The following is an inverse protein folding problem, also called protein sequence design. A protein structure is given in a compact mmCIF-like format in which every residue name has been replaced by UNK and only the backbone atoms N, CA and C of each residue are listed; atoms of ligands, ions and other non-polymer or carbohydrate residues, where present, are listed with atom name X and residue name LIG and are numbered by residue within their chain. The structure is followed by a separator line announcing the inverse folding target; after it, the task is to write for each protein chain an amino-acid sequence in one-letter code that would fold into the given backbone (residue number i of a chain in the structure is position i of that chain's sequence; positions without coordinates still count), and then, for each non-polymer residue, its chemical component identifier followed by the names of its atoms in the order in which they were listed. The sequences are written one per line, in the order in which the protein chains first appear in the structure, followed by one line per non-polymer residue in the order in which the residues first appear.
data_IF_380371300719
#
_entry.id   IF_380371300719
#
_cell.length_a   1.000
_cell.length_b   1.000
_cell.length_c   1.000
_cell.angle_alpha   90.00
_cell.angle_beta   90.00
_cell.angle_gamma   90.00
#
_symmetry.space_group_name_H-M   'P 1'
#
loop_
_entity.id
_entity.type
_entity.pdbx_description
1 polymer ?
#
# COMPACT_ATOMS: atom_id res chain seq x y z
N UNK A 1 2.32 39.02 27.32
CA UNK A 1 2.98 37.92 26.87
C UNK A 1 1.52 37.94 25.82
N UNK A 2 1.56 38.42 24.53
CA UNK A 2 0.85 38.20 23.02
C UNK A 2 -0.14 36.55 23.01
N UNK A 3 -0.94 36.38 23.47
CA UNK A 3 -1.81 34.98 23.05
C UNK A 3 -1.89 35.57 21.34
N UNK A 4 -1.27 34.98 20.35
CA UNK A 4 -1.47 34.54 19.20
C UNK A 4 -2.70 34.24 18.95
N UNK A 5 -4.02 34.77 18.54
CA UNK A 5 -5.14 34.03 18.49
C UNK A 5 -5.34 33.75 17.15
N UNK A 6 -4.34 32.47 16.92
CA UNK A 6 -4.24 31.95 15.09
C UNK A 6 -6.04 31.55 14.97
N UNK A 7 -5.89 31.95 13.56
CA UNK A 7 -6.86 31.97 12.70
C UNK A 7 -7.76 30.44 12.73
N UNK A 8 -8.79 30.08 12.57
CA UNK A 8 -9.39 28.79 12.19
C UNK A 8 -8.24 28.38 10.83
N UNK A 9 -8.14 28.92 10.27
CA UNK A 9 -7.47 28.73 9.21
C UNK A 9 -5.94 28.37 9.21
N UNK A 10 -5.07 29.44 9.88
CA UNK A 10 -4.00 28.70 10.34
C UNK A 10 -3.68 27.61 11.23
N UNK A 11 -5.02 27.32 11.99
CA UNK A 11 -4.80 25.80 12.58
C UNK A 11 -5.17 24.81 11.98
N UNK A 12 -5.87 24.81 11.15
CA UNK A 12 -6.10 23.96 9.86
C UNK A 12 -5.07 23.33 9.30
N UNK A 13 -4.69 24.80 8.41
CA UNK A 13 -3.13 24.50 7.93
C UNK A 13 -1.86 23.34 8.43
N UNK A 14 -1.64 24.26 9.84
CA UNK A 14 -1.16 23.10 10.83
C UNK A 14 -1.53 21.85 10.74
N UNK A 15 -2.69 21.64 11.25
CA UNK A 15 -3.14 20.20 11.02
C UNK A 15 -2.92 19.34 9.83
N UNK A 16 -2.85 19.78 8.66
CA UNK A 16 -2.54 19.54 7.76
C UNK A 16 -1.17 19.28 7.36
N UNK A 17 -0.26 19.96 7.71
CA UNK A 17 1.09 20.07 7.94
C UNK A 17 1.82 18.59 8.89
N UNK A 18 0.82 18.81 9.84
CA UNK A 18 1.45 17.56 10.52
C UNK A 18 0.43 15.90 9.91
N UNK A 19 -0.69 15.80 9.38
CA UNK A 19 -1.13 15.13 9.26
C UNK A 19 -0.52 14.33 7.87
N UNK A 20 0.18 15.19 6.78
CA UNK A 20 0.77 14.96 5.61
C UNK A 20 2.51 14.32 6.42
N UNK A 21 3.17 14.78 7.54
CA UNK A 21 4.58 14.65 7.87
C UNK A 21 4.30 13.36 8.83
N UNK A 22 3.17 12.90 9.50
CA UNK A 22 2.73 11.85 10.26
C UNK A 22 2.73 10.54 8.96
N UNK A 23 1.86 10.70 7.85
CA UNK A 23 1.84 9.77 7.38
C UNK A 23 2.87 9.66 5.82
N UNK A 24 3.60 10.27 5.82
CA UNK A 24 4.87 10.41 5.30
C UNK A 24 5.37 9.13 5.28
N UNK A 25 5.57 8.92 6.67
CA UNK A 25 6.49 7.59 6.94
C UNK A 25 6.26 6.74 7.53
N UNK A 26 4.87 6.79 7.17
CA UNK A 26 3.76 5.61 6.81
C UNK A 26 3.60 5.05 5.71
N UNK A 27 3.50 6.19 4.84
CA UNK A 27 3.83 5.54 3.48
C UNK A 27 4.87 5.24 3.05
N UNK A 28 6.20 5.83 3.29
CA UNK A 28 7.47 5.25 3.03
C UNK A 28 7.70 3.62 3.43
N UNK A 29 7.25 3.87 4.93
CA UNK A 29 7.66 1.73 5.03
C UNK A 29 6.78 0.93 4.50
N UNK A 30 5.31 1.56 4.39
CA UNK A 30 4.80 0.50 3.51
C UNK A 30 4.90 0.05 1.94
N UNK A 31 6.09 1.23 1.35
CA UNK A 31 6.33 1.21 0.39
C UNK A 31 8.08 0.06 0.33
N UNK A 32 8.70 0.39 1.62
CA UNK A 32 9.69 -0.45 1.65
C UNK A 32 9.70 -2.17 1.85
N UNK A 33 8.31 -2.23 2.34
CA UNK A 33 7.72 -3.68 2.84
C UNK A 33 6.76 -3.95 1.43
N UNK A 34 6.50 -3.23 0.52
CA UNK A 34 6.51 -3.73 -0.73
C UNK A 34 7.13 -4.64 -1.68
N UNK A 35 8.59 -3.55 -1.54
CA UNK A 35 9.70 -4.06 -2.21
C UNK A 35 9.74 -5.77 -2.48
N UNK A 36 9.67 -6.38 -1.63
CA UNK A 36 10.37 -8.03 -1.13
C UNK A 36 9.37 -8.62 -1.83
N UNK A 37 7.51 -8.21 -1.98
CA UNK A 37 6.80 -9.09 -1.80
C UNK A 37 6.56 -8.47 -3.94
N UNK A 38 7.29 -7.58 -4.35
CA UNK A 38 7.01 -7.54 -5.85
C UNK A 38 8.45 -8.02 -6.38
N UNK A 39 9.67 -8.52 -5.68
CA UNK A 39 10.57 -9.16 -6.14
C UNK A 39 10.27 -11.06 -6.04
N UNK A 40 9.65 -11.20 -4.19
CA UNK A 40 8.59 -12.70 -4.59
C UNK A 40 8.22 -12.97 -5.42
N UNK A 41 6.82 -11.94 -6.22
CA UNK A 41 6.41 -12.30 -7.69
C UNK A 41 6.97 -12.40 -8.38
N UNK A 42 7.79 -11.73 -9.00
CA UNK A 42 8.83 -11.87 -9.88
C UNK A 42 8.92 -13.52 -10.06
N UNK A 43 9.70 -13.53 -9.16
CA UNK A 43 10.83 -15.38 -8.59
C UNK A 43 9.43 -16.36 -8.75
N UNK A 44 8.00 -15.95 -8.38
CA UNK A 44 6.86 -17.09 -8.80
C UNK A 44 6.62 -17.14 -10.30
N UNK A 45 7.02 -15.86 -10.88
CA UNK A 45 6.79 -16.07 -12.45
C UNK A 45 7.46 -17.06 -13.21
N UNK A 46 8.82 -16.70 -12.34
CA UNK A 46 9.98 -17.31 -13.02
C UNK A 46 10.33 -19.00 -12.64
N UNK A 47 9.49 -19.36 -11.97
CA UNK A 47 9.27 -20.45 -11.86
C UNK A 47 8.37 -21.29 -12.58
N UNK A 48 6.89 -20.46 -12.62
CA UNK A 48 5.96 -20.68 -13.36
C UNK A 48 6.38 -20.92 -14.65
N UNK A 49 7.15 -20.55 -15.20
CA UNK A 49 7.64 -20.23 -16.79
C UNK A 49 8.83 -21.69 -16.54
N UNK A 50 9.96 -21.37 -16.09
CA UNK A 50 10.73 -22.84 -15.73
C UNK A 50 9.72 -24.07 -15.49
N UNK A 51 8.75 -24.47 -14.98
CA UNK A 51 7.85 -25.65 -14.60
C UNK A 51 7.06 -25.61 -16.10
N UNK A 52 6.71 -24.59 -16.72
CA UNK A 52 5.91 -24.80 -18.16
C UNK A 52 7.41 -25.40 -19.29
N UNK A 53 8.38 -25.19 -18.94
CA UNK A 53 9.60 -25.48 -20.14
C UNK A 53 10.18 -26.58 -19.52
N UNK A 54 9.81 -26.94 -18.70
CA UNK A 54 10.74 -28.54 -18.01
C UNK A 54 9.85 -29.63 -18.41
N UNK A 55 10.22 -30.65 -18.91
CA UNK A 55 9.71 -31.79 -19.36
C UNK A 55 10.05 -33.03 -18.10
N UNK A 56 9.26 -32.36 -16.86
CA UNK A 56 9.29 -33.89 -16.07
C UNK A 56 9.42 -34.95 -16.05
N UNK A 57 8.79 -35.69 -17.03
CA UNK A 57 9.10 -37.21 -17.77
C UNK A 57 10.44 -37.20 -18.18
N UNK A 58 10.46 -36.39 -18.90
CA UNK A 58 12.47 -36.94 -19.28
C UNK A 58 13.20 -36.68 -17.76
N UNK A 59 13.31 -35.97 -16.95
CA UNK A 59 14.00 -35.90 -15.92
C UNK A 59 13.83 -37.02 -14.58
N UNK A 60 14.86 -37.42 -13.78
CA UNK A 60 14.95 -38.67 -12.82
C UNK A 60 14.04 -38.37 -11.56
N UNK A 61 12.54 -37.12 -11.75
CA UNK A 61 11.88 -36.93 -10.78
C UNK A 61 10.73 -37.37 -11.54
N UNK A 62 10.51 -38.13 -12.94
CA UNK A 62 9.71 -38.90 -13.18
C UNK A 62 8.83 -39.95 -12.26
N UNK A 63 9.66 -40.27 -10.92
CA UNK A 63 8.99 -41.14 -10.12
C UNK A 63 7.96 -40.82 -9.11
N UNK A 64 7.62 -39.19 -9.59
CA UNK A 64 6.72 -38.98 -8.90
C UNK A 64 5.71 -38.42 -10.02
N UNK A 65 4.19 -39.20 -10.23
CA UNK A 65 3.66 -38.75 -11.28
C UNK A 65 2.61 -37.85 -10.96
N UNK A 66 2.33 -37.05 -9.47
CA UNK A 66 1.78 -36.04 -9.51
C UNK A 66 2.89 -34.88 -9.31
N UNK A 67 3.77 -35.02 -9.29
CA UNK A 67 5.03 -33.58 -8.65
C UNK A 67 4.57 -32.42 -9.56
N UNK A 68 4.41 -32.37 -10.61
CA UNK A 68 4.13 -31.03 -11.86
C UNK A 68 2.72 -30.93 -11.21
N UNK A 69 1.25 -31.41 -11.11
CA UNK A 69 0.21 -31.06 -10.29
C UNK A 69 0.42 -30.49 -8.79
N UNK A 70 1.03 -30.71 -8.24
CA UNK A 70 1.51 -30.22 -6.89
C UNK A 70 2.04 -29.23 -7.03
N UNK A 71 3.44 -28.92 -7.86
CA UNK A 71 4.44 -27.94 -7.79
C UNK A 71 3.46 -26.52 -8.26
N UNK A 72 2.53 -27.02 -9.50
CA UNK A 72 1.64 -26.30 -9.33
C UNK A 72 0.97 -25.31 -8.86
N UNK A 73 0.42 -26.41 -7.55
CA UNK A 73 -0.79 -25.77 -6.28
C UNK A 73 0.35 -25.07 -5.59
N UNK A 74 1.43 -25.35 -5.63
CA UNK A 74 2.33 -24.70 -4.34
C UNK A 74 2.41 -23.58 -5.10
N UNK A 75 2.94 -23.65 -6.60
CA UNK A 75 3.13 -22.01 -6.99
C UNK A 75 2.18 -21.24 -6.82
N UNK A 76 1.00 -21.71 -6.80
CA UNK A 76 -0.74 -20.73 -7.33
C UNK A 76 -0.78 -20.57 -5.48
N UNK A 77 -0.90 -21.40 -4.33
CA UNK A 77 -1.01 -20.95 -3.23
C UNK A 77 0.20 -19.70 -2.60
N UNK A 78 1.72 -20.20 -3.49
CA UNK A 78 2.38 -18.78 -2.85
C UNK A 78 2.04 -17.93 -4.03
N UNK A 79 1.73 -17.67 -4.43
CA UNK A 79 1.12 -16.26 -5.63
C UNK A 79 -0.20 -15.84 -4.72
N UNK A 80 -0.67 -16.85 -4.45
CA UNK A 80 -2.15 -16.12 -3.98
C UNK A 80 -1.77 -15.71 -2.72
N UNK A 81 -0.74 -16.12 -1.79
CA UNK A 81 -0.24 -15.75 -0.19
C UNK A 81 0.53 -14.21 -0.68
N UNK A 82 1.18 -13.91 -1.46
CA UNK A 82 1.96 -13.05 -2.26
C UNK A 82 0.72 -11.67 -2.10
N UNK A 83 -0.03 -12.46 -3.25
CA UNK A 83 -0.78 -11.27 -3.87
C UNK A 83 -1.83 -10.82 -2.48
N UNK A 84 -2.32 -11.67 -1.74
CA UNK A 84 -3.33 -11.35 -0.54
C UNK A 84 -2.22 -10.08 0.15
N UNK A 85 -0.90 -10.17 0.54
CA UNK A 85 0.20 -9.04 1.60
C UNK A 85 -0.06 -7.70 1.05
N UNK A 86 0.25 -8.12 -0.83
CA UNK A 86 0.30 -6.98 -1.09
C UNK A 86 -1.29 -6.34 -1.47
N UNK A 87 -2.08 -6.53 -1.41
CA UNK A 87 -3.52 -6.06 -1.22
C UNK A 87 -3.43 -5.54 -0.09
N UNK A 88 -2.71 -6.28 1.12
CA UNK A 88 -3.08 -5.32 2.29
C UNK A 88 -2.60 -4.05 2.28
N UNK A 89 -1.16 -4.16 1.99
CA UNK A 89 -0.39 -2.60 1.93
C UNK A 89 -1.03 -2.12 0.64
N UNK A 90 -1.31 -2.19 -0.27
CA UNK A 90 -1.58 -1.23 -1.22
C UNK A 90 -3.32 -0.28 -0.44
N UNK A 91 -4.00 -0.70 0.27
CA UNK A 91 -4.94 -0.47 1.59
C UNK A 91 -4.81 0.17 2.07
N UNK A 92 -3.49 -0.16 2.65
CA UNK A 92 -2.72 0.81 3.63
C UNK A 92 -2.06 2.56 3.16
N UNK A 93 -1.76 2.18 1.78
CA UNK A 93 -1.36 3.24 1.00
C UNK A 93 -2.59 3.99 0.36
N UNK A 94 -3.47 3.32 0.29
CA UNK A 94 -4.99 4.02 0.05
C UNK A 94 -5.10 4.78 1.05
N UNK A 95 -5.64 4.37 2.46
CA UNK A 95 -5.84 4.79 3.53
C UNK A 95 -5.16 6.12 3.95
N UNK A 96 -3.46 5.56 3.57
CA UNK A 96 -2.58 6.97 3.75
C UNK A 96 -2.86 8.36 2.85
N UNK A 97 -3.54 8.20 1.46
CA UNK A 97 -3.41 9.01 0.51
C UNK A 97 -4.90 9.66 0.62
N UNK A 98 -5.80 8.73 1.18
CA UNK A 98 -7.14 9.45 1.19
C UNK A 98 -7.32 10.37 2.52
N UNK A 99 -6.24 10.40 3.71
CA UNK A 99 -6.15 10.78 4.85
C UNK A 99 -5.34 12.20 4.28
N UNK A 100 -4.21 12.18 3.57
CA UNK A 100 -3.99 13.25 3.17
C UNK A 100 -4.73 14.28 2.36
N UNK A 101 -5.10 13.56 1.58
CA UNK A 101 -6.47 13.65 0.42
C UNK A 101 -7.11 15.05 0.92
N UNK A 102 -7.99 14.41 2.16
CA UNK A 102 -9.21 14.98 3.00
C UNK A 102 -8.75 16.67 3.24
N UNK A 103 -6.99 16.73 3.41
CA UNK A 103 -6.55 17.77 3.98
C UNK A 103 -6.86 19.00 3.70
N UNK A 104 -6.59 19.14 2.14
CA UNK A 104 -7.28 20.04 1.47
C UNK A 104 -8.77 20.70 1.88
N UNK A 105 -9.73 20.24 1.41
CA UNK A 105 -10.94 20.27 1.63
C UNK A 105 -11.29 20.63 3.50
N UNK A 106 -10.52 20.33 3.87
CA UNK A 106 -10.76 20.60 5.29
C UNK A 106 -10.41 21.83 5.67
N UNK A 107 -9.36 22.73 4.94
CA UNK A 107 -8.95 23.88 5.05
C UNK A 107 -9.40 24.40 4.20
N UNK A 108 -9.91 24.27 3.74
CA UNK A 108 -10.88 25.14 2.93
C UNK A 108 -12.05 25.49 3.63
N UNK A 109 -13.13 24.32 4.18
CA UNK A 109 -13.96 24.88 5.33
C UNK A 109 -13.73 24.82 5.83
N UNK A 110 -12.56 25.50 6.49
CA UNK A 110 -12.22 25.70 8.52
C UNK A 110 -12.36 27.33 7.74
N UNK A 111 -11.80 27.67 5.87
CA UNK A 111 -11.87 29.17 5.86
C UNK A 111 -13.61 29.84 5.71
N UNK A 112 -14.04 28.90 5.03
CA UNK A 112 -15.64 29.29 5.11
C UNK A 112 -16.37 29.37 6.55
N UNK A 113 -16.06 28.66 7.62
CA UNK A 113 -16.65 28.71 8.77
C UNK A 113 -16.28 29.78 9.44
N UNK A 114 -15.36 30.99 8.78
CA UNK A 114 -14.43 31.69 9.56
C UNK A 114 -15.09 33.07 8.43
N UNK A 115 -15.31 32.90 7.53
CA UNK A 115 -16.23 34.06 7.17
C UNK A 115 -17.98 34.30 7.50
N UNK A 116 -18.39 32.66 7.86
CA UNK A 116 -19.58 33.20 8.47
C UNK A 116 -19.92 33.42 9.85
N UNK A 117 -18.39 32.79 11.13
CA UNK A 117 -18.35 33.60 11.77
C UNK A 117 -18.20 35.24 11.97
N UNK A 118 -17.82 35.84 11.20
CA UNK A 118 -16.99 36.74 11.12
C UNK A 118 -18.11 38.10 10.55
N UNK A 119 -19.49 37.56 9.88
CA UNK A 119 -20.57 38.61 9.76
C UNK A 119 -21.73 38.45 10.37
N UNK A 120 -21.71 37.63 11.65
CA UNK A 120 -22.82 37.34 12.34
C UNK A 120 -22.18 38.39 14.13
#
# INVERSE_FOLDING_TARGET
MTQVRLTPLHQAIRKAFQCIENNQKTWRTVLDECDPLIVSLGNLAEQFLALSKVDLTKTPLNVFPDLEAKLRFKLHHATDTVMCKLNEKLSSLQSVRDSVGSQVPQCFRSRSSFLWTSQS
#
